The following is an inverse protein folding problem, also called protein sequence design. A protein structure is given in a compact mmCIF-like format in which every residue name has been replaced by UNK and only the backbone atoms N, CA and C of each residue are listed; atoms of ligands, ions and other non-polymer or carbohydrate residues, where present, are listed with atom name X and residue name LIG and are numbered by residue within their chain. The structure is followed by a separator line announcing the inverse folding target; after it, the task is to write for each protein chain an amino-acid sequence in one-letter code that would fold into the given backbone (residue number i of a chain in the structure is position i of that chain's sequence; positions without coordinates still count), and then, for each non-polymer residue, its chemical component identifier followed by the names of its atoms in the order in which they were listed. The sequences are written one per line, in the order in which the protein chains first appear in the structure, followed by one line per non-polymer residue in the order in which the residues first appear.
data_IF_812432833601
#
_entry.id   IF_812432833601
#
_cell.length_a   1.000
_cell.length_b   1.000
_cell.length_c   1.000
_cell.angle_alpha   90.00
_cell.angle_beta   90.00
_cell.angle_gamma   90.00
#
_symmetry.space_group_name_H-M   'P 1'
#
loop_
_entity.id
_entity.type
_entity.pdbx_description
1 polymer ?
#
# COMPACT_ATOMS: atom_id res chain seq x y z
N UNK A 1 -0.55 39.86 -35.62
CA UNK A 1 -1.88 39.65 -34.98
C UNK A 1 -2.08 38.37 -34.11
N UNK A 2 -1.95 37.37 -35.68
CA UNK A 2 -1.62 36.24 -35.23
C UNK A 2 -0.92 35.60 -34.33
N UNK A 3 0.51 36.15 -34.04
CA UNK A 3 1.06 35.23 -33.07
C UNK A 3 1.27 35.92 -32.08
N UNK A 4 0.95 36.83 -31.68
CA UNK A 4 0.66 37.27 -30.03
C UNK A 4 -0.80 36.38 -29.44
N UNK A 5 -1.71 36.13 -30.33
CA UNK A 5 -2.76 35.61 -30.05
C UNK A 5 -2.58 33.97 -29.45
N UNK A 6 -1.32 32.92 -30.75
CA UNK A 6 -1.08 32.17 -30.10
C UNK A 6 -0.26 31.96 -28.80
N UNK A 7 0.65 33.04 -28.21
CA UNK A 7 1.42 33.45 -27.34
C UNK A 7 0.75 33.32 -26.05
N UNK A 8 -0.68 34.21 -26.11
CA UNK A 8 -1.65 34.80 -24.97
C UNK A 8 -1.76 32.82 -24.51
N UNK A 9 -2.50 32.41 -26.08
CA UNK A 9 -3.62 31.33 -25.37
C UNK A 9 -2.35 29.74 -24.63
N UNK A 10 -1.34 30.10 -25.29
CA UNK A 10 -0.01 29.28 -24.63
C UNK A 10 0.09 29.88 -23.09
N UNK A 11 0.28 31.10 -22.82
CA UNK A 11 0.77 31.26 -21.62
C UNK A 11 -0.78 31.12 -20.13
N UNK A 12 -1.84 31.05 -21.01
CA UNK A 12 -3.41 30.52 -20.28
C UNK A 12 -3.01 28.98 -20.27
N UNK A 13 -2.70 28.16 -20.65
CA UNK A 13 -2.89 26.80 -21.09
C UNK A 13 -1.57 25.69 -20.03
N UNK A 14 -0.92 26.79 -20.03
CA UNK A 14 -0.04 26.47 -18.96
C UNK A 14 0.09 26.20 -17.52
N UNK A 15 -0.41 27.06 -16.57
CA UNK A 15 -1.18 26.54 -15.49
C UNK A 15 -2.39 25.90 -15.19
N UNK A 16 -3.08 25.75 -16.11
CA UNK A 16 -3.75 24.63 -16.57
C UNK A 16 -3.72 23.28 -16.45
N UNK A 17 -2.38 22.69 -17.24
CA UNK A 17 -1.30 21.94 -17.03
C UNK A 17 -0.84 21.17 -15.59
N UNK A 18 -0.38 22.44 -14.56
CA UNK A 18 0.02 21.97 -13.04
C UNK A 18 -1.01 21.80 -12.07
N UNK A 19 -2.70 22.03 -12.58
CA UNK A 19 -3.99 21.99 -11.38
C UNK A 19 -3.96 20.38 -11.57
N UNK A 20 -3.45 19.46 -12.24
CA UNK A 20 -3.88 18.19 -12.45
C UNK A 20 -3.18 17.57 -11.63
N UNK A 21 -1.89 18.10 -11.14
CA UNK A 21 -1.27 17.03 -9.94
C UNK A 21 -1.13 16.90 -8.96
N UNK A 22 -2.37 17.45 -8.02
CA UNK A 22 -2.71 17.20 -6.91
C UNK A 22 -3.25 16.27 -6.27
N UNK A 23 -3.53 15.11 -7.10
CA UNK A 23 -4.34 14.05 -6.39
C UNK A 23 -3.53 12.78 -6.72
N UNK A 24 -2.32 12.88 -7.11
CA UNK A 24 -1.22 11.61 -7.11
C UNK A 24 -0.43 11.92 -5.55
N UNK A 25 -0.17 12.36 -4.70
CA UNK A 25 0.36 12.54 -3.75
C UNK A 25 -0.26 11.15 -2.32
N UNK A 26 -1.31 10.91 -2.49
CA UNK A 26 -2.02 9.90 -1.83
C UNK A 26 -1.20 8.29 -1.74
N UNK A 27 -0.63 8.06 -0.92
CA UNK A 27 0.03 6.75 -1.03
C UNK A 27 -1.22 5.53 -0.95
N UNK A 28 -1.08 4.37 -2.00
CA UNK A 28 -1.99 3.81 -2.27
C UNK A 28 -2.20 2.75 -1.07
N UNK A 29 -2.98 2.70 -0.24
CA UNK A 29 -3.45 2.11 1.02
C UNK A 29 -4.31 1.03 0.59
N UNK A 30 -4.26 -0.12 0.98
CA UNK A 30 -5.11 -1.06 0.37
C UNK A 30 -5.54 -1.51 1.94
N UNK A 31 -7.01 -1.89 1.88
CA UNK A 31 -7.88 -2.70 2.52
C UNK A 31 -7.59 -3.56 2.99
N UNK A 32 -7.18 -4.59 3.94
CA UNK A 32 -6.82 -5.99 4.04
C UNK A 32 -7.74 -6.44 5.43
N UNK A 33 -8.51 -7.44 5.30
CA UNK A 33 -9.25 -8.20 6.60
C UNK A 33 -8.89 -9.13 6.99
N UNK A 34 -8.25 -8.74 8.59
CA UNK A 34 -7.59 -9.55 9.02
C UNK A 34 -8.85 -10.66 9.66
N UNK A 35 -8.10 -11.78 9.89
CA UNK A 35 -9.42 -13.04 10.22
C UNK A 35 -8.64 -13.86 11.32
N UNK A 36 -9.19 -14.66 12.34
CA UNK A 36 -9.00 -16.05 12.51
C UNK A 36 -9.67 -17.32 13.09
N UNK A 37 -9.20 -18.04 13.29
CA UNK A 37 -10.21 -19.40 13.27
C UNK A 37 -9.53 -20.07 14.62
N UNK A 38 -10.06 -19.79 15.86
CA UNK A 38 -11.76 -19.36 16.17
C UNK A 38 -10.67 -17.66 16.64
N UNK A 39 -12.54 -17.25 16.22
CA UNK A 39 -12.52 -15.43 16.19
C UNK A 39 -12.07 -14.94 17.74
N UNK A 40 -11.77 -14.04 17.58
CA UNK A 40 -11.42 -13.26 18.77
C UNK A 40 -9.83 -13.45 19.38
N UNK A 41 -8.86 -14.24 18.06
CA UNK A 41 -7.88 -13.32 18.75
C UNK A 41 -6.78 -11.64 18.40
N UNK A 42 -6.37 -12.07 19.26
CA UNK A 42 -5.07 -10.77 19.26
C UNK A 42 -4.50 -10.59 17.56
N UNK A 43 -4.57 -9.47 17.50
CA UNK A 43 -3.47 -9.63 16.25
C UNK A 43 -2.56 -7.82 16.31
N UNK A 44 -1.23 -8.34 15.71
CA UNK A 44 -0.51 -7.11 15.93
C UNK A 44 0.71 -6.89 14.07
N UNK A 45 0.38 -5.98 13.47
CA UNK A 45 0.73 -6.32 11.96
C UNK A 45 2.21 -5.14 12.61
N UNK A 46 3.23 -5.36 11.88
CA UNK A 46 4.68 -5.33 11.76
C UNK A 46 5.08 -5.15 10.79
N UNK A 47 5.69 -4.11 10.26
CA UNK A 47 6.33 -3.45 9.40
C UNK A 47 7.56 -4.09 8.83
N UNK A 48 7.66 -4.76 8.54
CA UNK A 48 9.08 -5.95 8.52
C UNK A 48 10.53 -5.37 8.09
N UNK A 49 10.05 -3.75 7.59
CA UNK A 49 11.50 -3.39 7.13
C UNK A 49 11.80 -2.19 8.42
N UNK A 50 11.11 -1.70 9.40
CA UNK A 50 11.19 -0.57 10.30
C UNK A 50 10.90 -1.33 11.94
N UNK A 51 10.51 -2.43 11.59
CA UNK A 51 10.49 -3.38 12.91
C UNK A 51 9.09 -2.45 13.76
N UNK A 52 8.38 -1.66 13.40
CA UNK A 52 7.42 -0.90 14.25
C UNK A 52 5.95 -1.58 13.91
N UNK A 53 5.62 -1.90 14.89
CA UNK A 53 4.05 -2.33 14.53
C UNK A 53 2.90 -1.00 14.15
N UNK A 54 2.52 -1.16 13.04
CA UNK A 54 1.71 -0.18 12.27
C UNK A 54 0.11 -0.29 13.00
N UNK A 55 -0.12 -1.22 13.12
CA UNK A 55 -1.80 -1.81 13.57
C UNK A 55 -1.82 -2.77 14.71
N UNK A 56 -2.70 -3.07 15.11
CA UNK A 56 -3.32 -3.95 16.22
C UNK A 56 -4.64 -4.02 16.23
N UNK A 57 -4.93 -4.82 17.10
CA UNK A 57 -6.52 -5.42 17.42
C UNK A 57 -7.14 -6.64 17.64
N UNK A 58 -8.20 -7.34 17.25
CA UNK A 58 -8.61 -8.56 17.71
C UNK A 58 -9.59 -9.11 16.83
N UNK A 59 -9.32 -10.23 16.10
CA UNK A 59 -10.35 -10.51 14.98
C UNK A 59 -11.58 -10.62 14.61
N UNK A 60 -12.28 -10.26 13.86
CA UNK A 60 -12.07 -9.73 12.47
C UNK A 60 -11.92 -8.45 12.49
N UNK A 61 -11.19 -8.15 11.77
CA UNK A 61 -10.66 -6.35 11.73
C UNK A 61 -10.39 -6.46 10.14
N UNK A 62 -10.86 -5.02 9.78
CA UNK A 62 -10.23 -4.32 8.46
C UNK A 62 -9.16 -3.19 8.81
N UNK A 63 -8.06 -3.86 8.17
CA UNK A 63 -7.09 -2.81 8.34
C UNK A 63 -6.78 -1.80 7.13
N UNK A 64 -5.92 -0.75 7.17
CA UNK A 64 -5.83 -0.25 5.73
C UNK A 64 -4.17 0.44 5.72
N UNK A 65 -3.04 -0.35 4.79
CA UNK A 65 -2.13 -0.83 4.96
C UNK A 65 -1.12 -0.15 3.61
N UNK A 66 -0.26 0.56 3.33
CA UNK A 66 0.07 1.36 2.24
C UNK A 66 1.44 0.16 1.82
N UNK A 67 1.39 -0.33 0.98
CA UNK A 67 1.83 -1.39 -0.05
C UNK A 67 3.41 -0.62 0.10
N UNK A 68 4.31 0.78 -0.29
CA UNK A 68 5.50 0.74 -0.29
C UNK A 68 5.50 2.38 -0.13
N UNK A 69 6.89 2.59 0.82
CA UNK A 69 6.98 3.67 1.44
C UNK A 69 7.78 4.84 -0.12
N UNK A 70 8.23 6.29 -0.20
CA UNK A 70 9.11 6.23 -1.05
C UNK A 70 10.03 6.22 -1.55
N UNK A 71 10.87 6.23 -2.77
CA UNK A 71 12.20 6.14 -2.97
C UNK A 71 12.13 4.64 -3.06
N UNK A 72 11.77 3.86 -3.97
CA UNK A 72 11.73 2.19 -4.37
C UNK A 72 11.37 1.49 -3.20
N UNK A 73 10.84 1.82 -2.79
CA UNK A 73 10.80 1.35 -1.01
C UNK A 73 9.08 0.15 -1.16
N UNK A 74 9.76 -1.32 -0.97
CA UNK A 74 8.37 -2.01 -0.92
C UNK A 74 7.89 -2.15 0.90
N UNK A 75 6.73 -1.81 0.85
CA UNK A 75 6.71 -2.21 3.06
C UNK A 75 6.08 -4.11 2.70
N UNK A 76 6.54 -4.93 3.55
CA UNK A 76 6.20 -6.10 3.77
C UNK A 76 5.51 -5.83 4.87
N UNK A 77 4.37 -6.92 5.16
CA UNK A 77 4.04 -7.14 6.92
C UNK A 77 4.15 -8.10 7.53
N UNK A 78 4.46 -8.30 8.73
CA UNK A 78 3.92 -9.52 9.35
C UNK A 78 2.92 -9.33 10.46
N UNK A 79 1.61 -10.54 10.32
CA UNK A 79 0.74 -10.33 11.30
C UNK A 79 1.22 -11.12 12.26
N UNK A 80 1.36 -11.15 13.72
CA UNK A 80 0.99 -12.29 14.79
C UNK A 80 -0.23 -12.26 15.43
N UNK A 81 -0.57 -13.38 15.11
CA UNK A 81 -1.74 -13.78 16.36
C UNK A 81 -1.27 -14.75 17.48
N UNK A 82 -2.39 -14.06 18.61
CA UNK A 82 -1.80 -14.64 20.19
C UNK A 82 -3.14 -14.54 20.61
N UNK A 83 -3.54 -16.00 20.93
CA UNK A 83 -4.90 -16.26 21.83
C UNK A 83 -4.38 -17.04 23.13
N UNK A 84 -5.34 -16.71 24.18
CA UNK A 84 -4.72 -17.46 25.28
C UNK A 84 -5.42 -19.17 24.94
N UNK A 85 -4.67 -20.08 25.21
CA UNK A 85 -4.74 -21.43 25.23
C UNK A 85 -4.63 -21.72 23.77
N UNK A 86 -4.09 -21.14 22.79
CA UNK A 86 -3.59 -21.50 21.46
C UNK A 86 -2.17 -20.99 21.22
N UNK A 87 -1.27 -21.68 20.45
CA UNK A 87 -0.10 -21.72 19.62
C UNK A 87 -0.14 -20.31 18.95
N UNK A 88 1.03 -19.62 19.24
CA UNK A 88 0.94 -18.16 18.28
C UNK A 88 1.49 -18.66 16.58
N UNK A 89 0.53 -17.88 15.82
CA UNK A 89 0.99 -17.90 14.75
C UNK A 89 1.42 -16.94 13.93
N UNK A 90 2.01 -16.68 12.44
CA UNK A 90 2.80 -15.46 11.75
C UNK A 90 2.20 -15.95 10.38
N UNK A 91 1.58 -14.52 10.38
CA UNK A 91 1.47 -14.39 8.38
C UNK A 91 1.76 -13.54 8.17
N UNK A 92 3.12 -13.83 6.70
CA UNK A 92 3.23 -12.53 5.62
C UNK A 92 2.34 -12.19 4.54
N UNK A 93 2.30 -10.83 4.60
CA UNK A 93 1.94 -9.71 3.54
C UNK A 93 2.95 -9.55 2.94
N UNK A 94 3.05 -9.79 1.62
CA UNK A 94 4.27 -9.11 0.56
C UNK A 94 3.39 -8.25 -0.44
N UNK A 95 4.35 -7.05 -0.37
CA UNK A 95 4.14 -6.20 -1.47
C UNK A 95 5.04 -6.60 -2.64
N UNK A 96 3.86 -6.28 -3.64
CA UNK A 96 4.36 -6.50 -5.15
C UNK A 96 4.37 -5.18 -6.31
N UNK A 97 5.31 -5.56 -7.45
CA UNK A 97 4.71 -4.57 -7.97
C UNK A 97 3.42 -4.32 -8.73
N UNK A 98 2.94 -2.92 -9.11
CA UNK A 98 1.74 -3.58 -9.74
C UNK A 98 2.03 -3.01 -11.06
N UNK A 99 1.13 -4.47 -11.73
CA UNK A 99 1.19 -4.39 -12.85
C UNK A 99 0.62 -3.18 -13.78
N UNK A 100 0.27 -2.13 -13.74
CA UNK A 100 -0.21 -0.63 -14.48
C UNK A 100 1.17 0.17 -14.23
N UNK A 101 2.08 -0.57 -13.22
CA UNK A 101 3.18 0.38 -13.35
C UNK A 101 4.21 0.84 -14.88
N UNK A 102 3.68 -0.51 -15.37
CA UNK A 102 4.40 -0.64 -16.78
C UNK A 102 3.32 -0.56 -17.85
N UNK A 103 2.45 -0.29 -17.70
CA UNK A 103 1.69 0.57 -18.50
C UNK A 103 1.47 1.66 -18.75
N UNK A 104 1.76 2.35 -17.50
CA UNK A 104 2.34 4.34 -17.22
C UNK A 104 3.34 4.23 -18.22
N UNK A 105 4.09 3.13 -18.24
CA UNK A 105 5.39 3.59 -19.20
C UNK A 105 5.00 3.65 -20.97
N UNK A 106 3.80 3.10 -21.56
CA UNK A 106 3.32 3.57 -22.52
C UNK A 106 2.89 4.87 -22.94
N UNK A 107 2.35 5.22 -21.61
CA UNK A 107 0.93 6.58 -21.47
C UNK A 107 1.26 7.54 -21.14
N UNK A 108 2.56 7.54 -20.05
CA UNK A 108 3.04 9.02 -19.31
C UNK A 108 3.85 8.99 -19.42
N UNK A 109 5.17 8.61 -20.45
CA UNK A 109 5.99 8.68 -20.30
C UNK A 109 7.44 8.85 -18.83
N UNK A 110 8.34 8.79 -19.47
CA UNK A 110 9.63 8.55 -18.63
C UNK A 110 9.45 9.21 -17.08
N UNK A 111 8.96 10.54 -17.41
CA UNK A 111 9.20 11.90 -16.33
C UNK A 111 7.84 11.00 -15.19
N UNK A 112 6.76 10.71 -15.65
CA UNK A 112 5.74 10.03 -14.35
C UNK A 112 6.51 8.84 -13.73
N UNK A 113 6.77 7.37 -14.21
CA UNK A 113 7.49 6.33 -14.09
C UNK A 113 9.09 6.35 -13.16
N UNK A 114 9.65 7.81 -13.94
CA UNK A 114 10.86 8.05 -13.05
C UNK A 114 10.96 8.61 -11.72
N UNK A 115 10.69 9.96 -11.52
CA UNK A 115 10.12 10.89 -10.50
C UNK A 115 8.96 10.65 -9.85
N UNK A 116 7.65 10.52 -10.42
CA UNK A 116 6.48 10.41 -9.47
C UNK A 116 6.50 8.85 -8.94
N UNK A 117 6.38 8.19 -9.44
CA UNK A 117 6.54 6.88 -8.71
C UNK A 117 6.72 6.65 -7.33
N UNK A 118 8.22 6.28 -7.76
CA UNK A 118 9.05 6.54 -7.19
C UNK A 118 9.00 6.98 -5.50
N UNK A 119 8.91 8.47 -5.62
CA UNK A 119 8.38 9.78 -4.75
C UNK A 119 7.24 9.27 -3.70
N UNK A 120 6.77 8.41 -4.09
CA UNK A 120 4.77 8.58 -3.68
C UNK A 120 5.13 6.49 -3.32
N UNK A 121 5.74 5.74 -3.28
CA UNK A 121 5.80 4.23 -3.61
C UNK A 121 4.68 3.72 -4.19
N UNK A 122 3.76 4.68 -4.96
CA UNK A 122 2.41 4.25 -5.87
C UNK A 122 2.93 3.19 -6.78
N UNK A 123 3.87 2.67 -6.83
CA UNK A 123 4.54 1.46 -7.87
C UNK A 123 4.25 -0.05 -7.24
N UNK A 124 3.85 0.34 -5.99
CA UNK A 124 3.27 -1.36 -5.27
C UNK A 124 1.66 -1.12 -4.58
N UNK A 125 1.69 -2.42 -4.77
CA UNK A 125 0.34 -3.20 -4.06
C UNK A 125 0.59 -4.19 -3.21
N UNK A 126 -0.56 -4.52 -2.44
CA UNK A 126 -0.89 -5.37 -1.34
C UNK A 126 -1.90 -6.59 -2.38
N UNK A 127 -1.07 -7.82 -2.84
CA UNK A 127 -2.80 -8.65 -3.80
C UNK A 127 -3.07 -9.28 -2.89
N UNK A 128 -3.38 -8.92 -1.37
CA UNK A 128 -4.49 -9.71 -0.62
C UNK A 128 -5.21 -8.71 0.18
N UNK A 129 -6.80 -8.71 -0.34
CA UNK A 129 -7.52 -8.31 0.49
C UNK A 129 -8.29 -9.11 1.70
N UNK A 130 -7.37 -9.99 1.95
CA UNK A 130 -8.46 -10.95 3.32
C UNK A 130 -7.32 -11.90 3.78
N UNK A 131 -6.85 -12.11 5.03
CA UNK A 131 -5.98 -12.76 5.74
C UNK A 131 -6.38 -13.71 6.82
N UNK A 132 -6.55 -14.82 6.23
CA UNK A 132 -6.88 -15.71 7.52
C UNK A 132 -6.08 -16.78 8.08
N UNK A 133 -5.82 -16.73 8.87
CA UNK A 133 -5.44 -18.23 9.72
C UNK A 133 -6.10 -19.02 10.86
N UNK A 134 -5.51 -20.16 10.66
CA UNK A 134 -6.14 -20.93 12.40
C UNK A 134 -5.30 -21.38 12.95
N UNK A 135 -5.53 -21.01 14.53
CA UNK A 135 -5.15 -21.19 15.43
C UNK A 135 -4.80 -22.48 16.31
N UNK A 136 -4.03 -23.10 16.42
CA UNK A 136 -4.50 -24.74 16.82
C UNK A 136 -4.12 -24.22 18.67
N UNK A 137 -4.85 -25.33 18.97
CA UNK A 137 -5.07 -25.54 20.63
C UNK A 137 -3.45 -26.00 21.33
N UNK A 138 -2.77 -25.14 22.17
CA UNK A 138 -1.76 -25.16 22.68
C UNK A 138 -2.14 -27.09 23.47
N UNK A 139 -0.94 -27.99 22.90
CA UNK A 139 -0.67 -29.13 23.21
C UNK A 139 0.53 -28.90 24.63
N UNK A 140 -0.65 -28.49 25.72
CA UNK A 140 0.54 -28.95 27.06
C UNK A 140 0.90 -30.45 27.16
N UNK A 141 2.14 -30.49 27.09
CA UNK A 141 3.05 -32.08 27.44
C UNK A 141 3.22 -32.39 28.85
#
# INVERSE_FOLDING_TARGET
MKKSFKLKCLLVCLPLLFSSCASIFGGRNYSVRIDSYPNGANFEIINKRTGYVVESGVTPKTVRLPAGSPYFRKDNYIIKYSMPGYDENNELIESRLDGWYWANFAIGGLIGMVIIDPLTGAMYMIPVEYVNTTLHKTSKK
#
